data_IF_343220662021
#
_entry.id   IF_343220662021
#
_cell.length_a   1.000
_cell.length_b   1.000
_cell.length_c   1.000
_cell.angle_alpha   90.00
_cell.angle_beta   90.00
_cell.angle_gamma   90.00
#
_symmetry.space_group_name_H-M   'P 1'
#
loop_
_entity.id
_entity.type
_entity.pdbx_description
1 polymer ?
#
# COMPACT_ATOMS: atom_id res chain seq x y z
N UNK A 1 16.03 40.69 41.34
CA UNK A 1 14.67 40.56 40.18
C UNK A 1 15.09 39.48 39.22
N UNK A 2 14.81 38.22 38.86
CA UNK A 2 14.79 38.08 37.85
C UNK A 2 13.75 37.47 37.28
N UNK A 3 13.02 37.67 36.37
CA UNK A 3 12.03 37.52 35.52
C UNK A 3 11.96 35.81 35.14
N UNK A 4 10.84 35.34 35.89
CA UNK A 4 10.37 33.96 34.88
C UNK A 4 9.91 34.09 33.60
N UNK A 5 10.64 33.84 32.51
CA UNK A 5 9.74 33.67 31.39
C UNK A 5 9.61 32.18 30.89
N UNK A 6 8.30 31.96 31.57
CA UNK A 6 7.57 30.86 30.98
C UNK A 6 6.91 31.09 29.61
N UNK A 7 7.84 30.52 28.94
CA UNK A 7 7.46 29.88 27.22
C UNK A 7 6.67 28.87 27.46
N UNK A 8 5.25 29.36 27.17
CA UNK A 8 4.06 28.57 27.05
C UNK A 8 4.50 27.70 25.43
N UNK A 9 5.01 26.42 25.42
CA UNK A 9 5.16 25.77 24.04
C UNK A 9 3.87 25.05 23.77
N UNK A 10 2.97 25.82 23.14
CA UNK A 10 2.08 25.70 22.44
C UNK A 10 2.13 24.34 21.63
N UNK A 11 1.54 23.06 22.23
CA UNK A 11 1.17 21.85 21.68
C UNK A 11 0.64 22.40 20.02
N UNK A 12 1.93 22.39 18.74
CA UNK A 12 0.37 21.50 17.78
C UNK A 12 0.34 20.44 17.79
N UNK A 13 -0.77 20.06 17.89
CA UNK A 13 -1.16 19.07 17.61
C UNK A 13 -1.41 18.60 16.23
N UNK A 14 -0.56 17.70 15.57
CA UNK A 14 -0.23 17.47 14.58
C UNK A 14 -0.58 15.80 14.47
N UNK A 15 -1.91 15.75 14.14
CA UNK A 15 -1.83 14.09 13.79
C UNK A 15 -1.31 14.15 11.94
N UNK A 16 -0.03 13.90 12.44
CA UNK A 16 0.62 13.51 11.01
C UNK A 16 0.62 11.66 11.05
N UNK A 17 -0.07 10.95 10.27
CA UNK A 17 -0.10 10.02 9.77
C UNK A 17 1.47 9.42 9.96
N UNK A 18 2.05 8.47 10.71
CA UNK A 18 3.05 8.42 10.43
C UNK A 18 3.86 8.15 9.22
N UNK A 19 5.11 8.64 8.68
CA UNK A 19 5.63 8.40 6.99
C UNK A 19 5.93 6.86 7.70
N UNK A 20 5.19 5.98 6.00
CA UNK A 20 5.51 4.64 5.96
C UNK A 20 7.18 4.52 5.84
N UNK A 21 6.86 3.60 6.47
CA UNK A 21 8.41 3.31 6.65
C UNK A 21 9.13 2.67 5.81
N UNK A 22 9.66 3.08 4.74
CA UNK A 22 10.36 1.72 3.43
C UNK A 22 11.22 0.78 4.35
N UNK A 23 10.67 0.11 3.12
CA UNK A 23 11.01 -1.75 3.55
C UNK A 23 12.68 -1.58 3.67
N UNK A 24 13.23 -2.37 4.71
CA UNK A 24 14.84 -2.33 4.25
C UNK A 24 15.58 -2.80 3.44
N UNK A 25 14.62 -3.68 2.93
CA UNK A 25 14.79 -3.84 1.13
C UNK A 25 15.70 -2.88 0.28
N UNK A 26 14.66 -1.44 0.55
CA UNK A 26 15.41 -0.63 -0.29
C UNK A 26 16.44 0.32 0.45
N UNK A 27 17.13 0.39 1.77
CA UNK A 27 17.99 0.51 2.12
C UNK A 27 19.50 0.32 1.94
N UNK A 28 19.26 -1.57 2.09
CA UNK A 28 20.56 -2.53 2.36
C UNK A 28 20.62 -2.71 0.69
N UNK A 29 19.84 -2.56 -0.41
CA UNK A 29 19.77 -3.02 -1.76
C UNK A 29 19.91 -1.69 -2.71
N UNK A 30 20.64 -2.02 -3.46
CA UNK A 30 20.35 -1.20 -4.55
C UNK A 30 19.34 -1.70 -5.48
N UNK A 31 18.89 -0.31 -6.65
CA UNK A 31 17.76 -0.92 -7.61
C UNK A 31 18.00 -2.11 -8.31
N UNK A 32 19.19 -2.59 -9.09
CA UNK A 32 19.51 -3.77 -9.90
C UNK A 32 19.78 -4.74 -8.84
N UNK A 33 20.04 -4.84 -7.66
CA UNK A 33 20.17 -5.92 -6.45
C UNK A 33 18.37 -6.36 -6.15
N UNK A 34 17.69 -5.38 -5.89
CA UNK A 34 16.03 -5.16 -5.67
C UNK A 34 15.91 -6.18 -7.28
N UNK A 35 15.42 -5.60 -8.37
CA UNK A 35 15.59 -6.00 -9.37
C UNK A 35 15.95 -7.60 -9.57
N UNK A 36 17.47 -7.89 -9.51
CA UNK A 36 17.48 -9.36 -9.59
C UNK A 36 17.02 -10.14 -8.32
N UNK A 37 16.67 -10.06 -7.23
CA UNK A 37 16.21 -10.82 -6.71
C UNK A 37 14.37 -10.52 -6.38
N UNK A 38 13.90 -9.88 -6.97
CA UNK A 38 12.86 -9.86 -7.56
C UNK A 38 12.32 -11.06 -8.51
N UNK A 39 13.39 -11.11 -9.61
CA UNK A 39 13.64 -11.82 -10.80
C UNK A 39 13.61 -13.15 -10.30
N UNK A 40 14.11 -13.29 -9.54
CA UNK A 40 14.60 -14.02 -8.55
C UNK A 40 13.71 -15.68 -7.58
N UNK A 41 12.76 -14.47 -6.99
CA UNK A 41 11.44 -14.97 -5.99
C UNK A 41 10.86 -15.67 -7.05
N UNK A 42 10.44 -14.31 -8.39
CA UNK A 42 9.07 -15.09 -9.55
C UNK A 42 9.85 -16.12 -10.42
N UNK A 43 10.89 -16.03 -10.29
CA UNK A 43 11.20 -17.45 -11.16
C UNK A 43 10.87 -18.59 -10.47
N UNK A 44 11.80 -18.81 -8.92
CA UNK A 44 10.91 -19.78 -7.93
C UNK A 44 9.99 -20.27 -7.87
N UNK A 45 9.38 -19.51 -7.81
CA UNK A 45 7.51 -19.22 -7.93
C UNK A 45 6.98 -19.93 -9.04
N UNK A 46 7.36 -19.36 -10.11
CA UNK A 46 6.94 -19.78 -11.37
C UNK A 46 7.22 -20.89 -11.80
N UNK A 47 7.94 -22.01 -11.34
CA UNK A 47 9.12 -23.54 -11.30
C UNK A 47 8.27 -24.17 -10.14
N UNK A 48 7.44 -23.63 -9.09
CA UNK A 48 6.83 -24.35 -8.39
C UNK A 48 7.31 -24.41 -7.11
N UNK A 49 8.62 -23.53 -6.88
CA UNK A 49 8.98 -23.45 -5.29
C UNK A 49 8.26 -23.35 -4.15
N UNK A 50 8.17 -24.27 -3.11
CA UNK A 50 7.43 -23.68 -2.18
C UNK A 50 8.18 -22.32 -1.69
N UNK A 51 7.52 -21.49 -0.66
CA UNK A 51 8.18 -20.62 -0.28
C UNK A 51 9.19 -20.44 1.20
N UNK A 52 9.45 -22.11 1.48
CA UNK A 52 10.71 -22.35 2.04
C UNK A 52 11.82 -21.87 1.24
N UNK A 53 11.69 -22.89 0.06
CA UNK A 53 12.85 -22.95 -1.08
C UNK A 53 13.03 -21.60 -1.29
N UNK A 54 11.92 -20.98 -1.20
CA UNK A 54 12.30 -19.25 -1.73
C UNK A 54 12.90 -18.86 -1.21
N UNK A 55 12.53 -18.73 0.20
CA UNK A 55 13.34 -18.05 1.26
C UNK A 55 14.96 -18.35 1.45
N UNK A 56 15.21 -19.62 1.09
CA UNK A 56 16.24 -20.20 1.25
C UNK A 56 17.50 -19.58 0.27
N UNK A 57 16.59 -19.26 -1.08
CA UNK A 57 16.89 -18.63 -2.18
C UNK A 57 17.27 -17.30 -2.10
N UNK A 58 16.36 -16.46 -1.57
CA UNK A 58 16.46 -15.40 -1.22
C UNK A 58 17.66 -14.98 -0.34
N UNK A 59 17.76 -15.91 1.21
CA UNK A 59 18.99 -15.71 2.12
C UNK A 59 20.60 -15.98 1.40
N UNK A 60 20.38 -17.16 0.23
CA UNK A 60 21.95 -17.70 -0.22
C UNK A 60 22.09 -16.11 -1.06
N UNK A 61 21.07 -15.62 -1.92
CA UNK A 61 21.41 -14.15 -2.13
C UNK A 61 21.96 -13.02 -1.57
N UNK A 62 21.03 -12.79 -0.69
CA UNK A 62 21.42 -11.71 0.35
C UNK A 62 22.71 -11.81 0.79
N UNK A 63 23.49 -13.23 1.48
CA UNK A 63 24.93 -13.51 2.01
C UNK A 63 25.55 -13.50 1.09
N UNK A 64 25.52 -13.59 -0.60
CA UNK A 64 26.60 -13.18 -1.40
C UNK A 64 26.75 -11.55 -1.15
N UNK A 65 25.66 -11.00 -1.27
CA UNK A 65 25.79 -9.39 -1.76
C UNK A 65 25.97 -8.74 -0.44
N UNK A 66 25.83 -8.86 0.56
CA UNK A 66 25.84 -8.40 1.83
C UNK A 66 27.18 -8.84 3.21
N UNK A 67 27.92 -7.83 3.33
CA UNK A 67 28.53 -8.54 4.25
C UNK A 67 27.48 -9.50 5.61
N UNK A 68 28.52 -10.05 6.25
CA UNK A 68 27.95 -10.92 7.18
C UNK A 68 27.17 -9.91 8.28
N UNK A 69 28.04 -8.78 9.00
CA UNK A 69 27.09 -7.66 9.50
C UNK A 69 26.10 -7.00 9.34
N UNK A 70 26.32 -6.91 8.01
CA UNK A 70 25.24 -5.97 6.96
C UNK A 70 23.59 -7.26 7.42
N UNK A 71 24.09 -7.95 7.08
CA UNK A 71 23.07 -9.03 6.28
C UNK A 71 22.24 -9.34 7.91
N UNK A 72 22.72 -9.49 9.29
CA UNK A 72 22.59 -9.58 10.43
C UNK A 72 21.60 -8.64 10.99
N UNK A 73 22.09 -7.41 10.80
CA UNK A 73 21.52 -6.36 10.57
C UNK A 73 20.23 -6.20 9.87
N UNK A 74 19.76 -6.51 8.44
CA UNK A 74 19.00 -6.59 7.37
C UNK A 74 18.01 -7.59 8.31
N UNK A 75 18.49 -8.72 8.09
CA UNK A 75 17.54 -9.71 8.97
C UNK A 75 16.46 -9.03 10.23
N UNK A 76 17.11 -8.41 11.10
CA UNK A 76 16.37 -7.68 12.66
C UNK A 76 15.85 -6.69 11.99
N UNK A 77 16.33 -6.19 11.09
CA UNK A 77 15.29 -4.58 10.91
C UNK A 77 14.04 -5.42 9.94
N UNK A 78 14.34 -5.94 9.11
CA UNK A 78 13.79 -6.60 7.88
C UNK A 78 11.99 -7.60 8.78
N UNK A 79 12.58 -8.24 10.05
CA UNK A 79 11.69 -8.68 11.04
C UNK A 79 10.75 -7.90 11.58
N UNK A 80 11.38 -7.09 11.89
CA UNK A 80 10.57 -6.19 12.81
C UNK A 80 10.07 -4.95 11.67
N UNK A 81 10.15 -5.06 10.32
CA UNK A 81 9.17 -4.73 9.58
C UNK A 81 7.94 -5.07 9.46
N UNK A 82 8.31 -6.07 8.85
CA UNK A 82 7.19 -6.95 8.75
C UNK A 82 6.13 -7.52 9.87
N UNK A 83 6.63 -7.05 11.20
CA UNK A 83 5.37 -7.78 12.30
C UNK A 83 5.20 -6.22 12.54
N UNK A 84 5.82 -5.50 12.11
CA UNK A 84 4.79 -3.77 12.20
C UNK A 84 3.98 -3.91 11.12
N UNK A 85 4.38 -4.28 9.66
CA UNK A 85 3.33 -4.13 8.95
C UNK A 85 2.24 -4.94 9.23
N UNK A 86 2.35 -6.48 9.31
CA UNK A 86 1.03 -7.30 10.05
C UNK A 86 0.55 -6.42 11.24
N UNK A 87 0.97 -5.84 12.11
CA UNK A 87 0.41 -5.31 12.81
C UNK A 87 -0.80 -4.24 12.93
N UNK A 88 -0.06 -3.32 11.74
CA UNK A 88 -0.75 -2.15 11.12
C UNK A 88 -1.91 -2.64 10.39
N UNK A 89 -1.64 -4.06 9.29
CA UNK A 89 -2.90 -4.47 9.00
C UNK A 89 -3.14 -4.04 7.11
N UNK A 90 -3.73 -4.57 6.44
CA UNK A 90 -3.61 -4.23 5.07
C UNK A 90 -4.63 -2.92 5.06
N UNK A 91 -5.41 -2.66 5.69
CA UNK A 91 -6.42 -1.43 6.53
C UNK A 91 -6.77 -1.19 7.90
N UNK A 92 -6.22 -0.13 8.30
CA UNK A 92 -6.38 0.70 9.10
C UNK A 92 -8.30 0.96 8.80
N UNK A 93 -8.68 -0.21 8.87
CA UNK A 93 -10.36 0.28 8.80
C UNK A 93 -10.28 0.96 9.98
N UNK A 94 -10.49 2.13 10.26
CA UNK A 94 -10.76 3.17 11.48
C UNK A 94 -12.88 2.38 11.28
N UNK A 95 -12.73 1.63 12.78
CA UNK A 95 -14.38 0.93 13.27
C UNK A 95 -14.86 2.11 13.10
N UNK A 96 -15.43 3.08 12.70
CA UNK A 96 -16.20 3.91 12.32
C UNK A 96 -15.96 5.07 11.05
N UNK A 97 -15.36 4.37 10.04
CA UNK A 97 -16.00 4.67 8.61
C UNK A 97 -15.84 3.11 7.68
N UNK A 98 -17.57 3.07 7.97
CA UNK A 98 -17.94 2.40 6.97
C UNK A 98 -17.31 3.59 5.49
N UNK A 99 -16.52 2.62 4.72
CA UNK A 99 -16.26 2.71 3.43
C UNK A 99 -17.25 1.96 2.48
N UNK A 100 -17.73 3.72 2.17
CA UNK A 100 -18.84 2.90 1.11
C UNK A 100 -18.81 2.26 0.16
N UNK A 101 -19.56 0.60 -0.31
CA UNK A 101 -19.35 0.31 -1.23
C UNK A 101 -18.91 0.53 -2.72
N UNK A 102 -17.62 0.34 -3.18
CA UNK A 102 -17.64 0.78 -4.86
C UNK A 102 -18.90 0.82 -5.01
N UNK A 103 -19.54 1.84 -6.00
CA UNK A 103 -20.71 1.52 -7.07
C UNK A 103 -20.61 1.11 -7.82
N UNK A 104 -21.03 0.09 -8.80
CA UNK A 104 -21.09 -0.42 -9.70
C UNK A 104 -21.65 0.49 -11.01
N UNK A 105 -20.69 0.08 -12.04
CA UNK A 105 -20.86 1.18 -12.99
C UNK A 105 -21.95 1.23 -13.39
N UNK A 106 -22.80 -0.01 -13.48
CA UNK A 106 -24.20 -0.25 -14.14
C UNK A 106 -25.26 0.43 -13.18
N UNK A 107 -25.11 0.60 -12.14
CA UNK A 107 -25.97 1.02 -10.93
C UNK A 107 -25.86 3.05 -11.09
N UNK A 108 -24.51 3.14 -11.95
CA UNK A 108 -24.95 4.87 -12.17
C UNK A 108 -25.46 5.02 -13.75
N UNK A 109 -25.27 4.09 -14.77
CA UNK A 109 -25.91 4.01 -15.58
C UNK A 109 -26.97 4.25 -15.67
N UNK A 110 -28.31 3.27 -15.04
CA UNK A 110 -29.59 3.03 -14.38
C UNK A 110 -29.84 4.76 -13.83
N UNK A 111 -29.30 5.43 -13.23
CA UNK A 111 -29.89 6.52 -12.41
C UNK A 111 -29.79 7.68 -13.25
N UNK A 112 -28.53 7.57 -14.30
CA UNK A 112 -28.69 8.52 -15.57
C UNK A 112 -29.84 8.21 -16.72
N UNK A 113 -30.03 6.35 -16.76
CA UNK A 113 -31.34 6.35 -17.92
C UNK A 113 -32.28 6.90 -17.59
N UNK A 114 -32.75 6.78 -16.08
CA UNK A 114 -34.25 6.97 -15.78
C UNK A 114 -34.68 8.54 -15.45
N UNK A 115 -33.91 9.23 -15.78
CA UNK A 115 -34.10 10.93 -16.27
C UNK A 115 -34.19 11.48 -17.08
N UNK A 116 -34.07 10.95 -17.92
CA UNK A 116 -34.18 11.17 -19.56
C UNK A 116 -35.43 10.60 -20.74
N UNK A 117 -36.13 10.28 -20.28
CA UNK A 117 -36.90 9.85 -21.39
C UNK A 117 -38.61 10.36 -20.95
N UNK A 118 -38.45 11.96 -21.12
CA UNK A 118 -39.77 12.11 -22.00
C UNK A 118 -40.05 11.93 -23.30
N UNK A 119 -40.85 10.12 -23.45
CA UNK A 119 -40.91 10.09 -24.51
C UNK A 119 -42.25 10.27 -25.27
N UNK A 120 -42.77 11.55 -25.10
CA UNK A 120 -44.22 12.12 -25.55
C UNK A 120 -43.76 13.16 -26.51
N UNK A 121 -42.13 13.78 -26.61
CA UNK A 121 -41.61 14.62 -27.78
C UNK A 121 -40.69 14.18 -29.03
N UNK A 122 -40.64 12.73 -28.90
CA UNK A 122 -40.06 12.12 -30.18
C UNK A 122 -41.37 11.41 -31.20
N UNK A 123 -42.23 10.93 -30.31
CA UNK A 123 -43.49 10.54 -31.12
C UNK A 123 -44.13 11.31 -32.27
N UNK A 124 -44.28 12.79 -31.46
CA UNK A 124 -45.02 13.83 -32.48
C UNK A 124 -43.79 14.35 -33.56
N UNK A 125 -42.85 13.94 -33.48
CA UNK A 125 -41.27 14.41 -34.64
C UNK A 125 -41.85 13.02 -35.63
N UNK A 126 -42.11 12.46 -35.47
CA UNK A 126 -41.92 10.87 -36.28
C UNK A 126 -43.30 10.90 -36.90
N UNK A 127 -44.24 11.38 -36.81
CA UNK A 127 -45.97 10.70 -37.18
C UNK A 127 -46.24 12.14 -38.12
N UNK A 128 -45.43 13.08 -38.63
CA UNK A 128 -45.43 14.53 -39.30
C UNK A 128 -44.57 14.77 -40.56
N UNK A 129 -44.58 12.99 -41.35
CA UNK A 129 -44.29 13.03 -42.95
C UNK A 129 -45.12 12.61 -43.50
#
# INVERSE_FOLDING_TARGET
>A
MIHFFVFLILFHDSTIGAPCKMSPLTRYLSDEQQQTLHQLIVSARNSGADEEMVKESMDEYLSQILSPEKLMKFKVEHDQFEEERKRIGKRSVDNNYEKPEPVKIFDIIDKYNTKNYDSKKLHDFLESE
#
